data_IF_111831831511
#
_entry.id   IF_111831831511
#
_cell.length_a   1.000
_cell.length_b   1.000
_cell.length_c   1.000
_cell.angle_alpha   90.00
_cell.angle_beta   90.00
_cell.angle_gamma   90.00
#
_symmetry.space_group_name_H-M   'P 1'
#
loop_
_entity.id
_entity.type
_entity.pdbx_description
1 polymer ?
#
# COMPACT_ATOMS: atom_id res chain seq x y z
N UNK A 1 -11.86 -16.99 1.15
CA UNK A 1 -12.90 -17.19 0.35
C UNK A 1 -12.65 -17.82 -1.21
N UNK A 2 -12.61 -19.58 -1.61
CA UNK A 2 -11.96 -19.77 -2.50
C UNK A 2 -12.88 -20.04 -3.42
N UNK A 3 -13.17 -18.65 -4.67
CA UNK A 3 -13.84 -18.31 -6.01
C UNK A 3 -13.29 -19.53 -6.46
N UNK A 4 -14.43 -20.62 -6.74
CA UNK A 4 -14.32 -21.64 -7.56
C UNK A 4 -14.67 -21.61 -8.93
N UNK A 5 -13.45 -21.39 -10.07
CA UNK A 5 -14.06 -21.67 -11.39
C UNK A 5 -14.83 -22.63 -11.85
N UNK A 6 -16.18 -21.99 -12.15
CA UNK A 6 -17.19 -22.44 -13.24
C UNK A 6 -16.46 -23.60 -13.81
N UNK A 7 -16.71 -24.81 -14.35
CA UNK A 7 -16.57 -25.69 -15.53
C UNK A 7 -17.27 -25.60 -16.76
N UNK A 8 -16.45 -24.31 -17.40
CA UNK A 8 -16.42 -24.46 -18.71
C UNK A 8 -15.26 -24.32 -19.17
N UNK A 9 -14.71 -25.42 -20.04
CA UNK A 9 -13.50 -26.40 -20.13
C UNK A 9 -12.87 -25.62 -21.34
N UNK A 10 -13.16 -24.42 -21.98
CA UNK A 10 -12.76 -23.52 -23.30
C UNK A 10 -12.56 -22.51 -23.10
N UNK A 11 -11.64 -21.95 -22.69
CA UNK A 11 -11.37 -20.04 -22.55
C UNK A 11 -9.84 -20.11 -22.44
N UNK A 12 -9.07 -20.65 -22.40
CA UNK A 12 -7.56 -20.09 -22.01
C UNK A 12 -6.35 -21.08 -22.49
N UNK A 13 -6.53 -21.77 -23.55
CA UNK A 13 -5.34 -21.78 -24.28
C UNK A 13 -5.63 -21.71 -25.88
N UNK A 14 -6.36 -20.60 -26.32
CA UNK A 14 -6.46 -20.43 -27.56
C UNK A 14 -6.27 -18.83 -27.75
N UNK A 15 -4.75 -18.57 -28.36
CA UNK A 15 -4.83 -17.31 -28.38
C UNK A 15 -5.27 -16.18 -29.76
N UNK A 16 -6.74 -17.16 -30.64
CA UNK A 16 -7.27 -16.74 -31.13
C UNK A 16 -8.27 -15.72 -30.96
N UNK A 17 -8.78 -14.95 -30.01
CA UNK A 17 -9.66 -14.02 -30.06
C UNK A 17 -9.42 -12.93 -29.77
N UNK A 18 -8.40 -12.43 -29.72
CA UNK A 18 -7.40 -11.17 -28.99
C UNK A 18 -7.82 -9.90 -29.81
N UNK A 19 -8.07 -8.74 -29.41
CA UNK A 19 -8.40 -7.32 -30.21
C UNK A 19 -7.01 -7.31 -30.60
N UNK A 20 -6.79 -6.53 -32.09
CA UNK A 20 -5.49 -6.53 -32.81
C UNK A 20 -5.01 -6.03 -31.89
N UNK A 21 -4.86 -4.86 -31.14
CA UNK A 21 -4.14 -4.17 -30.61
C UNK A 21 -3.47 -4.99 -29.29
N UNK A 22 -4.34 -6.35 -28.46
CA UNK A 22 -3.82 -6.36 -27.91
C UNK A 22 -2.70 -7.92 -28.25
N UNK A 23 -3.10 -7.88 -29.45
CA UNK A 23 -2.68 -9.33 -30.32
C UNK A 23 -1.35 -8.56 -30.49
N UNK A 24 -0.49 -7.48 -31.32
CA UNK A 24 0.19 -6.75 -31.19
C UNK A 24 1.07 -6.45 -30.45
N UNK A 25 0.79 -6.40 -29.20
CA UNK A 25 1.12 -6.10 -27.60
C UNK A 25 2.15 -7.84 -27.29
N UNK A 26 0.99 -8.65 -27.19
CA UNK A 26 1.71 -9.44 -26.90
C UNK A 26 2.24 -10.42 -27.98
N UNK A 27 2.63 -9.96 -29.29
CA UNK A 27 3.73 -10.63 -30.70
C UNK A 27 4.53 -9.71 -29.71
N UNK A 28 4.87 -8.49 -29.68
CA UNK A 28 6.10 -7.51 -29.54
C UNK A 28 6.55 -7.87 -28.04
N UNK A 29 6.00 -8.21 -27.36
CA UNK A 29 6.40 -9.04 -26.00
C UNK A 29 6.98 -10.14 -26.05
N UNK A 30 6.93 -11.01 -27.24
CA UNK A 30 7.23 -12.27 -27.26
C UNK A 30 6.53 -13.91 -26.63
N UNK A 31 4.95 -13.45 -26.77
CA UNK A 31 3.91 -13.83 -26.11
C UNK A 31 3.84 -13.87 -24.36
N UNK A 32 3.19 -15.49 -24.17
CA UNK A 32 2.84 -15.21 -22.48
C UNK A 32 4.12 -15.34 -21.94
N UNK A 33 5.26 -16.28 -23.00
CA UNK A 33 6.70 -16.24 -21.93
C UNK A 33 7.06 -15.18 -21.70
N UNK A 34 7.26 -14.23 -23.21
CA UNK A 34 7.93 -12.77 -22.91
C UNK A 34 7.16 -11.87 -22.04
N UNK A 35 6.22 -11.78 -21.57
CA UNK A 35 5.61 -11.36 -20.34
C UNK A 35 5.66 -11.61 -18.94
N UNK A 36 5.50 -12.85 -19.19
CA UNK A 36 5.53 -14.19 -17.70
C UNK A 36 7.34 -13.71 -17.20
N UNK A 37 8.00 -13.76 -17.88
CA UNK A 37 9.69 -13.20 -18.05
C UNK A 37 10.01 -12.13 -17.23
N UNK A 38 8.81 -11.25 -17.55
CA UNK A 38 9.24 -9.19 -16.99
C UNK A 38 8.58 -8.60 -15.70
N UNK A 39 6.99 -9.93 -15.75
CA UNK A 39 6.24 -9.70 -14.06
C UNK A 39 6.99 -11.01 -13.18
N UNK A 40 7.15 -9.82 -12.16
CA UNK A 40 8.03 -10.22 -11.18
C UNK A 40 6.96 -11.47 -10.53
N UNK A 41 7.63 -12.48 -9.61
CA UNK A 41 6.78 -13.56 -9.27
C UNK A 41 5.89 -13.07 -7.80
N UNK A 42 5.18 -13.86 -7.40
CA UNK A 42 4.05 -13.54 -6.23
C UNK A 42 5.27 -13.43 -4.93
N UNK A 43 6.27 -13.87 -4.36
CA UNK A 43 7.30 -14.00 -3.83
C UNK A 43 8.09 -12.81 -3.67
N UNK A 44 8.33 -12.32 -4.79
CA UNK A 44 8.71 -10.97 -4.78
C UNK A 44 8.15 -9.85 -4.42
N UNK A 45 6.91 -9.98 -4.71
CA UNK A 45 5.85 -8.59 -4.49
C UNK A 45 5.18 -9.08 -2.91
N UNK A 46 5.66 -9.77 -2.19
CA UNK A 46 4.96 -9.82 -1.03
C UNK A 46 5.25 -8.87 0.24
N UNK A 47 6.61 -8.16 0.06
CA UNK A 47 6.56 -7.12 0.83
C UNK A 47 6.26 -5.82 0.46
N UNK A 48 5.84 -5.97 -0.60
CA UNK A 48 5.00 -4.86 -1.91
C UNK A 48 3.74 -4.42 -0.98
N UNK A 49 2.98 -5.78 -1.24
CA UNK A 49 1.70 -6.08 -0.78
C UNK A 49 1.33 -5.81 0.61
N UNK A 50 2.17 -6.13 1.51
CA UNK A 50 2.42 -5.93 3.11
C UNK A 50 2.19 -4.08 3.11
N UNK A 51 3.16 -3.37 2.61
CA UNK A 51 3.31 -2.28 2.52
C UNK A 51 1.92 -1.72 1.96
N UNK A 52 1.40 -1.86 0.87
CA UNK A 52 0.13 -1.38 0.59
C UNK A 52 -1.05 -1.82 0.84
N UNK A 53 -1.24 -2.92 1.49
CA UNK A 53 -1.59 -3.46 3.27
C UNK A 53 -2.46 -2.28 4.16
N UNK A 54 -0.82 -1.79 4.65
CA UNK A 54 -0.78 -0.87 5.73
C UNK A 54 -1.12 0.71 5.22
N UNK A 55 -0.94 0.82 3.83
CA UNK A 55 -1.42 2.18 3.37
C UNK A 55 -2.62 2.34 2.77
N UNK A 56 -3.80 0.82 3.00
CA UNK A 56 -4.89 0.65 2.14
C UNK A 56 -6.54 1.43 3.21
N UNK A 57 -5.87 2.34 4.09
CA UNK A 57 -6.37 2.48 5.20
C UNK A 57 -6.49 4.20 5.58
N UNK A 58 -7.98 4.53 5.18
CA UNK A 58 -8.03 6.28 5.23
C UNK A 58 -7.75 6.93 6.79
N UNK A 59 -7.39 5.79 7.68
CA UNK A 59 -7.08 6.80 9.25
C UNK A 59 -5.81 6.65 8.74
N UNK A 60 -5.10 5.48 8.77
CA UNK A 60 -3.73 5.79 8.43
C UNK A 60 -3.04 6.64 7.41
N UNK A 61 -3.73 7.13 6.63
CA UNK A 61 -3.53 7.75 5.43
C UNK A 61 -3.89 9.50 5.82
N UNK A 62 -4.72 9.34 6.84
CA UNK A 62 -4.79 10.56 7.95
C UNK A 62 -3.66 11.07 8.76
N UNK A 63 -3.43 9.92 9.39
CA UNK A 63 -2.41 10.03 10.39
C UNK A 63 -0.89 10.45 10.01
N UNK A 64 -0.76 9.98 8.80
CA UNK A 64 0.55 9.93 8.23
C UNK A 64 0.76 11.28 7.00
N UNK A 65 -0.33 11.99 7.36
CA UNK A 65 -0.98 13.56 6.56
C UNK A 65 -0.43 14.54 7.77
N UNK A 66 -1.05 13.56 8.99
CA UNK A 66 -1.01 14.88 10.03
C UNK A 66 0.72 14.68 10.27
N UNK A 67 1.23 13.72 10.30
CA UNK A 67 2.93 13.27 11.03
C UNK A 67 3.75 14.42 9.64
N UNK A 68 2.94 14.49 8.35
CA UNK A 68 3.95 15.38 7.54
C UNK A 68 3.81 16.61 7.91
N UNK A 69 2.81 17.26 8.68
CA UNK A 69 2.80 18.80 8.86
C UNK A 69 3.92 19.01 10.36
N UNK A 70 3.66 18.39 11.21
CA UNK A 70 4.57 18.05 12.33
C UNK A 70 4.62 16.65 13.11
N UNK A 71 5.47 16.83 14.20
CA UNK A 71 5.88 15.63 14.91
C UNK A 71 4.63 15.60 16.21
N UNK A 72 4.05 14.49 16.04
CA UNK A 72 2.75 14.75 17.11
C UNK A 72 2.68 13.48 18.33
N UNK A 73 2.34 13.79 19.45
CA UNK A 73 2.10 12.97 20.46
C UNK A 73 0.35 12.20 20.25
N UNK A 74 0.21 10.82 20.96
CA UNK A 74 -0.75 9.84 20.37
C UNK A 74 -1.90 10.79 20.81
N UNK A 75 -2.23 12.04 21.52
CA UNK A 75 -3.31 12.78 22.18
C UNK A 75 -3.37 13.40 21.03
N UNK A 76 -2.49 14.04 20.21
CA UNK A 76 -3.28 15.03 19.61
C UNK A 76 -3.85 13.88 18.25
N UNK A 77 -2.95 13.13 17.73
CA UNK A 77 -3.81 12.28 16.60
C UNK A 77 -4.92 11.53 16.98
N UNK A 78 -5.48 11.10 18.42
CA UNK A 78 -6.52 10.72 18.93
C UNK A 78 -7.60 11.77 18.61
N UNK A 79 -7.56 12.94 18.69
CA UNK A 79 -8.38 14.32 18.38
C UNK A 79 -8.20 14.53 16.31
N UNK A 80 -7.25 14.65 16.00
CA UNK A 80 -7.15 14.68 14.82
C UNK A 80 -8.18 13.27 14.14
N UNK A 81 -7.76 12.23 14.88
CA UNK A 81 -9.14 10.79 14.03
C UNK A 81 -10.19 10.68 14.91
N UNK A 82 -10.31 10.97 15.76
CA UNK A 82 -11.26 10.70 16.68
C UNK A 82 -11.50 9.30 17.10
N UNK A 83 -10.84 8.39 17.29
CA UNK A 83 -10.53 7.28 17.69
C UNK A 83 -10.73 7.18 19.56
N UNK A 84 -10.71 6.06 19.58
CA UNK A 84 -10.63 5.43 20.97
C UNK A 84 -8.81 5.28 20.93
N UNK A 85 -7.93 4.93 22.04
CA UNK A 85 -6.76 4.59 22.00
C UNK A 85 -6.17 3.18 21.66
N UNK A 86 -7.58 2.58 21.94
CA UNK A 86 -6.96 1.12 21.45
C UNK A 86 -6.53 1.20 19.85
N UNK A 87 -7.89 1.74 19.22
CA UNK A 87 -8.17 2.26 17.84
C UNK A 87 -6.80 2.77 17.33
N UNK A 88 -6.63 3.54 17.78
CA UNK A 88 -5.37 4.54 17.49
C UNK A 88 -4.13 3.90 18.03
N UNK A 89 -4.07 3.06 19.04
CA UNK A 89 -2.75 2.25 18.82
C UNK A 89 -2.55 1.09 18.30
N UNK A 90 -3.86 0.34 17.43
CA UNK A 90 -3.93 -0.66 16.49
C UNK A 90 -2.90 0.47 15.29
N UNK A 91 -3.20 1.60 14.81
CA UNK A 91 -3.23 2.10 13.65
C UNK A 91 -2.01 2.30 13.81
N UNK A 92 -1.03 2.86 15.06
CA UNK A 92 0.36 3.67 14.96
C UNK A 92 1.36 2.03 14.84
N UNK A 93 0.69 0.71 15.62
CA UNK A 93 1.41 -0.10 15.92
C UNK A 93 1.88 -0.73 13.96
N UNK A 94 0.79 -0.85 13.21
CA UNK A 94 0.48 -1.38 11.82
C UNK A 94 1.58 -0.19 10.91
N UNK A 95 1.59 1.22 11.39
CA UNK A 95 2.21 1.77 10.45
C UNK A 95 3.76 2.18 10.95
N UNK A 96 3.90 1.21 12.10
CA UNK A 96 5.28 1.23 12.78
C UNK A 96 5.90 0.00 12.44
N UNK A 97 5.08 -1.19 12.17
CA UNK A 97 5.66 -2.76 11.67
C UNK A 97 5.99 -2.48 10.16
N UNK A 98 5.30 -1.34 9.49
CA UNK A 98 5.41 -1.15 7.80
C UNK A 98 6.53 -0.18 7.74
N UNK A 99 6.90 0.19 8.84
CA UNK A 99 8.20 1.02 8.58
C UNK A 99 7.73 2.74 8.06
N UNK A 100 6.77 3.15 8.32
CA UNK A 100 6.31 4.33 8.26
C UNK A 100 6.32 5.10 8.80
N UNK A 101 6.20 5.54 10.10
CA UNK A 101 6.54 6.12 11.08
C UNK A 101 7.60 5.72 11.89
N UNK A 102 8.25 6.38 12.90
CA UNK A 102 9.01 5.94 14.08
C UNK A 102 8.01 7.28 15.10
N UNK A 103 9.25 6.85 16.17
CA UNK A 103 8.71 7.58 17.51
C UNK A 103 9.91 7.77 18.57
N UNK A 104 9.65 8.48 19.31
CA UNK A 104 10.93 8.83 20.15
C UNK A 104 10.49 9.35 21.52
N UNK A 105 11.38 9.39 22.46
CA UNK A 105 10.65 10.12 24.12
C UNK A 105 11.69 11.04 24.07
N UNK A 106 10.08 12.22 24.36
CA UNK A 106 10.71 13.44 24.91
C UNK A 106 10.18 13.82 26.60
N UNK A 107 10.65 13.22 27.23
CA UNK A 107 10.91 13.09 28.75
C UNK A 107 9.42 12.18 29.17
N UNK A 108 8.44 13.27 29.37
CA UNK A 108 7.12 12.22 29.58
C UNK A 108 6.36 11.78 28.22
N UNK A 109 6.58 12.15 27.15
CA UNK A 109 6.04 12.27 25.84
C UNK A 109 6.40 11.13 24.92
N UNK A 110 5.80 10.57 24.29
CA UNK A 110 5.95 10.13 23.20
C UNK A 110 5.27 10.43 22.29
N UNK A 111 6.13 10.74 20.89
CA UNK A 111 6.48 11.65 19.75
C UNK A 111 6.11 10.87 18.52
N UNK A 112 5.46 10.94 17.68
CA UNK A 112 5.49 10.23 16.26
C UNK A 112 5.77 11.33 15.63
N UNK A 113 6.75 10.88 14.34
CA UNK A 113 6.99 11.15 12.97
C UNK A 113 7.27 10.22 12.21
N UNK A 114 6.86 10.90 10.52
CA UNK A 114 7.46 9.75 9.39
C UNK A 114 8.57 9.42 9.83
N UNK A 115 8.82 8.19 9.22
CA UNK A 115 10.38 7.91 8.61
C UNK A 115 10.76 8.26 7.10
N UNK A 116 11.92 8.12 6.72
CA UNK A 116 12.24 8.06 5.31
C UNK A 116 11.51 7.59 4.37
N UNK A 117 10.93 5.79 4.65
CA UNK A 117 10.08 5.73 4.13
C UNK A 117 8.27 6.17 4.01
N UNK A 118 8.43 6.40 5.25
CA UNK A 118 7.04 7.27 5.39
C UNK A 118 6.72 8.84 4.59
N UNK A 119 7.83 9.59 4.84
CA UNK A 119 8.25 10.78 4.02
C UNK A 119 8.15 10.47 2.25
N UNK A 120 9.29 9.62 1.53
CA UNK A 120 8.58 8.74 0.24
C UNK A 120 7.41 9.02 -0.08
N UNK A 121 6.72 8.08 0.90
CA UNK A 121 4.92 7.60 0.47
C UNK A 121 3.88 8.92 0.22
N UNK A 122 4.70 9.54 1.28
CA UNK A 122 3.13 10.75 1.59
C UNK A 122 4.00 11.70 0.57
N UNK A 123 4.70 12.47 0.52
CA UNK A 123 5.32 12.99 -0.93
C UNK A 123 4.59 12.40 -2.09
N UNK A 124 4.57 11.28 -3.03
CA UNK A 124 4.29 10.70 -3.99
C UNK A 124 2.96 10.63 -3.97
N UNK A 125 2.34 10.69 -3.01
CA UNK A 125 1.05 10.76 -2.94
C UNK A 125 0.20 12.48 -2.51
N UNK A 126 1.09 13.05 -2.56
CA UNK A 126 0.63 14.21 -2.13
C UNK A 126 -0.03 14.56 -3.11
N UNK A 127 -1.57 14.95 -2.38
CA UNK A 127 -1.81 15.76 -3.05
C UNK A 127 -1.49 17.79 -2.94
N UNK A 128 -0.96 18.44 -3.88
CA UNK A 128 -1.23 19.86 -4.01
C UNK A 128 -2.06 20.57 -3.03
N UNK A 129 -1.16 20.90 -1.98
CA UNK A 129 -2.35 21.76 -1.25
C UNK A 129 -2.68 23.15 -2.14
N UNK A 130 -3.57 23.59 -2.34
CA UNK A 130 -4.04 24.93 -2.78
C UNK A 130 -4.65 25.92 -1.69
#
# INVERSE_FOLDING_TARGET
MSTKCSADKECCTDVLNLPDEMAATMEKLGGLEGLRSRVPGREDVTEEAKLFQSLSDPIRLQILHALQIADLCPCILKEITALSDSKLSYHLSVLEEAKLVAWSSRKKWRIYMLSELGQSVVERFARPQE
#
